data_IF_693914492644
#
_entry.id   IF_693914492644
#
_cell.length_a   1.000
_cell.length_b   1.000
_cell.length_c   1.000
_cell.angle_alpha   90.00
_cell.angle_beta   90.00
_cell.angle_gamma   90.00
#
_symmetry.space_group_name_H-M   'P 1'
#
loop_
_entity.id
_entity.type
_entity.pdbx_description
1 polymer ?
#
# COMPACT_ATOMS: atom_id res chain seq x y z
N UNK A 1 6.43 18.24 -11.12
CA UNK A 1 7.58 16.97 -11.24
C UNK A 1 7.07 15.61 -9.72
N UNK A 2 6.52 14.63 -10.36
CA UNK A 2 5.99 13.65 -9.40
C UNK A 2 7.05 12.56 -9.91
N UNK A 3 8.41 12.25 -9.03
CA UNK A 3 8.98 10.98 -9.94
C UNK A 3 8.25 9.58 -9.81
N UNK A 4 8.43 9.27 -11.08
CA UNK A 4 7.51 8.08 -11.61
C UNK A 4 8.33 7.01 -10.91
N UNK A 5 8.92 7.07 -9.98
CA UNK A 5 9.50 5.90 -9.04
C UNK A 5 8.91 4.40 -9.18
N UNK A 6 8.96 3.39 -9.43
CA UNK A 6 8.65 2.02 -9.36
C UNK A 6 8.89 2.21 -7.91
N UNK A 7 7.42 1.83 -6.88
CA UNK A 7 8.15 1.65 -5.44
C UNK A 7 7.35 -0.30 -5.61
N UNK A 8 8.69 -0.20 -4.58
CA UNK A 8 8.29 -1.77 -4.12
C UNK A 8 7.62 -2.05 -3.15
N UNK A 9 6.29 -3.36 -3.20
CA UNK A 9 5.54 -3.48 -2.63
C UNK A 9 5.49 -3.21 -1.01
N UNK A 10 6.40 -3.74 -0.23
CA UNK A 10 7.66 -3.49 0.81
C UNK A 10 7.73 -1.95 1.42
N UNK A 11 8.14 -1.07 0.41
CA UNK A 11 8.69 0.49 0.73
C UNK A 11 6.93 0.94 0.95
N UNK A 12 6.14 0.16 -0.10
CA UNK A 12 4.39 0.72 -0.10
C UNK A 12 3.52 0.60 1.59
N UNK A 13 4.34 -0.80 2.09
CA UNK A 13 3.78 -1.38 3.57
C UNK A 13 4.32 -0.48 4.54
N UNK A 14 5.94 0.26 4.30
CA UNK A 14 6.30 0.78 5.24
C UNK A 14 6.17 2.30 5.01
N UNK A 15 5.75 3.06 4.16
CA UNK A 15 4.91 4.49 4.04
C UNK A 15 3.45 3.83 4.78
N UNK A 16 2.72 3.10 4.28
CA UNK A 16 1.27 3.45 4.73
C UNK A 16 1.34 3.09 6.58
N UNK A 17 2.53 2.68 7.06
CA UNK A 17 2.79 1.86 8.59
C UNK A 17 2.77 3.16 9.30
N UNK A 18 3.59 4.02 8.33
CA UNK A 18 4.01 5.34 8.98
C UNK A 18 3.04 6.30 8.78
N UNK A 19 2.12 6.74 8.15
CA UNK A 19 0.95 7.01 7.47
C UNK A 19 -0.19 6.51 8.75
N UNK A 20 -0.33 5.79 8.90
CA UNK A 20 -1.40 5.84 9.86
C UNK A 20 -1.20 5.80 11.10
N UNK A 21 0.25 5.87 11.63
CA UNK A 21 0.85 6.03 13.17
C UNK A 21 0.83 7.74 13.07
N UNK A 22 1.19 8.41 12.38
CA UNK A 22 0.96 9.76 11.69
C UNK A 22 -0.46 9.90 12.05
N UNK A 23 -1.50 9.82 11.20
CA UNK A 23 -3.17 9.95 11.42
C UNK A 23 -3.94 9.45 12.38
N UNK A 24 -2.99 8.48 13.40
CA UNK A 24 -3.66 7.67 14.58
C UNK A 24 -5.12 6.76 13.78
N UNK A 25 -4.59 6.18 12.80
CA UNK A 25 -5.60 5.24 12.32
C UNK A 25 -5.21 3.32 12.29
N UNK A 26 -6.26 2.37 12.66
CA UNK A 26 -5.79 1.52 12.34
C UNK A 26 -4.91 1.19 10.83
N UNK A 27 -3.74 0.04 11.20
CA UNK A 27 -2.90 -0.51 10.12
C UNK A 27 -3.08 -1.76 10.11
N UNK A 28 -3.33 -2.57 8.81
CA UNK A 28 -3.34 -4.30 9.02
C UNK A 28 -2.86 -4.79 7.94
N UNK A 29 -1.75 -5.88 7.95
CA UNK A 29 -1.57 -6.70 6.94
C UNK A 29 -1.69 -7.78 7.03
N UNK A 30 -2.60 -8.36 5.73
CA UNK A 30 -2.68 -9.93 5.79
C UNK A 30 -1.60 -10.29 5.05
N UNK A 31 -0.73 -10.84 4.95
CA UNK A 31 -0.09 -11.69 3.90
C UNK A 31 -1.30 -13.19 3.77
N UNK A 32 -1.52 -12.85 2.80
CA UNK A 32 -2.29 -14.15 2.25
C UNK A 32 -1.45 -15.42 2.05
N UNK A 33 -1.90 -16.91 3.01
CA UNK A 33 -1.25 -17.63 2.96
C UNK A 33 -1.50 -18.60 2.09
N UNK A 34 -1.41 -18.55 0.67
CA UNK A 34 -1.41 -19.12 -0.56
C UNK A 34 -0.68 -19.28 -1.58
N UNK A 35 -0.57 -19.66 -1.91
CA UNK A 35 0.24 -19.78 -3.31
C UNK A 35 0.55 -18.86 -4.37
N UNK A 36 0.03 -17.49 -3.79
CA UNK A 36 0.35 -16.04 -4.25
C UNK A 36 0.80 -15.40 -3.36
N UNK A 37 1.99 -14.90 -3.60
CA UNK A 37 2.33 -13.85 -2.47
C UNK A 37 1.27 -12.23 -2.07
N UNK A 38 0.50 -12.26 -2.70
CA UNK A 38 -0.54 -11.78 -2.50
C UNK A 38 -1.06 -11.26 -1.17
N UNK A 39 -1.38 -10.27 -0.85
CA UNK A 39 -1.75 -9.70 0.86
C UNK A 39 -3.09 -8.58 0.93
N UNK A 40 -3.62 -8.61 1.90
CA UNK A 40 -4.43 -7.28 1.68
C UNK A 40 -3.58 -6.05 3.16
N UNK A 41 -4.00 -5.15 2.62
CA UNK A 41 -3.78 -4.40 3.22
C UNK A 41 -5.04 -3.51 3.76
N UNK A 42 -5.51 -3.02 5.23
CA UNK A 42 -6.26 -2.63 5.90
C UNK A 42 -5.72 -0.95 6.38
N UNK A 43 -6.53 0.05 6.12
CA UNK A 43 -5.85 1.36 6.51
C UNK A 43 -7.74 1.54 7.29
N UNK A 44 -7.49 1.81 8.40
CA UNK A 44 -8.81 2.16 8.99
C UNK A 44 -10.16 1.07 8.46
N UNK A 45 -10.76 2.18 7.66
CA UNK A 45 -12.32 1.48 6.96
C UNK A 45 -12.07 1.22 5.73
N UNK A 46 -10.67 1.55 5.21
CA UNK A 46 -10.77 1.17 3.78
C UNK A 46 -9.04 -0.05 3.50
N UNK A 47 -9.39 -0.36 2.59
CA UNK A 47 -9.03 -1.86 2.24
C UNK A 47 -8.17 -2.12 0.53
N UNK A 48 -6.75 -2.17 0.07
CA UNK A 48 -6.49 -2.62 -0.94
C UNK A 48 -5.87 -4.44 -1.27
N UNK A 49 -5.82 -4.41 -2.02
CA UNK A 49 -5.04 -5.97 -2.21
C UNK A 49 -3.74 -5.99 -2.94
N UNK A 50 -2.62 -6.01 -2.59
CA UNK A 50 -1.55 -5.49 -2.57
C UNK A 50 -0.97 -7.06 -3.16
N UNK A 51 -0.38 -6.51 -4.17
CA UNK A 51 0.21 -7.87 -5.38
C UNK A 51 1.72 -8.42 -4.22
N UNK A 52 2.36 -9.12 -4.94
CA UNK A 52 3.64 -9.66 -4.66
C UNK A 52 4.63 -8.14 -3.84
N UNK A 53 4.56 -8.58 -2.89
CA UNK A 53 4.96 -7.30 -2.16
C UNK A 53 6.68 -7.35 -2.33
N UNK A 54 7.23 -8.12 -2.84
CA UNK A 54 8.67 -7.90 -3.50
C UNK A 54 9.21 -7.64 -5.05
N UNK A 55 7.86 -7.22 -4.93
CA UNK A 55 7.81 -6.83 -6.68
C UNK A 55 7.38 -5.05 -6.51
N UNK A 56 7.65 -4.99 -7.69
CA UNK A 56 7.80 -2.85 -8.14
C UNK A 56 6.09 -2.81 -8.67
N UNK A 57 5.49 -2.05 -7.62
CA UNK A 57 4.12 -1.31 -8.17
C UNK A 57 4.77 -0.32 -9.23
N UNK A 58 3.76 -0.24 -10.52
CA UNK A 58 4.00 0.11 -11.42
C UNK A 58 3.04 1.59 -10.64
N UNK A 59 2.96 2.94 -11.57
CA UNK A 59 2.78 3.85 -11.07
C UNK A 59 1.02 3.92 -10.92
N UNK A 60 0.49 3.72 -11.55
CA UNK A 60 -1.04 2.82 -12.49
C UNK A 60 -1.55 2.58 -10.99
N UNK A 61 -0.88 1.45 -10.78
CA UNK A 61 -1.65 0.17 -9.83
C UNK A 61 -1.10 1.07 -8.15
N UNK A 62 -0.07 1.52 -8.46
CA UNK A 62 -0.07 2.48 -6.82
C UNK A 62 -1.07 3.41 -6.49
N UNK A 63 -1.64 4.46 -7.68
CA UNK A 63 -2.01 5.42 -7.55
C UNK A 63 -3.84 4.75 -7.44
N UNK A 64 -3.97 3.47 -8.15
CA UNK A 64 -5.70 2.87 -7.56
C UNK A 64 -5.69 2.39 -6.24
N UNK A 65 -4.36 1.92 -5.60
CA UNK A 65 -4.77 1.59 -4.22
C UNK A 65 -4.48 2.53 -3.27
N UNK A 66 -3.83 3.79 -3.15
CA UNK A 66 -3.93 4.70 -2.59
C UNK A 66 -5.71 5.66 -2.81
N UNK A 67 -6.33 5.48 -4.25
CA UNK A 67 -7.75 5.94 -4.19
C UNK A 67 -8.12 4.83 -3.28
N UNK A 68 -8.21 3.18 -3.64
CA UNK A 68 -8.78 2.42 -2.40
C UNK A 68 -8.64 2.56 -1.08
N UNK A 69 -7.48 3.00 -0.49
CA UNK A 69 -7.30 3.38 0.69
C UNK A 69 -7.61 5.25 1.17
N UNK A 70 -8.27 5.66 0.14
CA UNK A 70 -8.45 6.57 0.37
C UNK A 70 -7.29 8.12 1.24
N UNK A 71 -6.27 7.63 0.34
CA UNK A 71 -5.36 8.21 0.47
C UNK A 71 -4.34 9.09 -0.47
N UNK A 72 -3.83 10.43 -0.28
CA UNK A 72 -2.92 10.53 -1.79
C UNK A 72 -1.60 9.82 -1.63
N UNK A 73 -1.09 9.41 -3.15
CA UNK A 73 0.29 9.00 -2.80
C UNK A 73 1.43 10.28 -2.72
N UNK A 74 1.11 11.42 -2.42
CA UNK A 74 1.51 12.62 -1.99
C UNK A 74 1.98 12.66 -0.15
N UNK A 75 1.22 11.71 0.59
CA UNK A 75 1.29 11.25 2.07
C UNK A 75 1.94 9.94 2.26
N UNK A 76 2.56 9.40 1.11
CA UNK A 76 3.05 8.62 1.38
C UNK A 76 4.99 8.57 0.87
#
# INVERSE_FOLDING_TARGET
MCDTGTVKGSEFLRKLHRLARRRGVRFQYEAGLGKGSHGRVWLDTASTILKDPKKELGTGLLRAMCRDLKIEPRDL
#
